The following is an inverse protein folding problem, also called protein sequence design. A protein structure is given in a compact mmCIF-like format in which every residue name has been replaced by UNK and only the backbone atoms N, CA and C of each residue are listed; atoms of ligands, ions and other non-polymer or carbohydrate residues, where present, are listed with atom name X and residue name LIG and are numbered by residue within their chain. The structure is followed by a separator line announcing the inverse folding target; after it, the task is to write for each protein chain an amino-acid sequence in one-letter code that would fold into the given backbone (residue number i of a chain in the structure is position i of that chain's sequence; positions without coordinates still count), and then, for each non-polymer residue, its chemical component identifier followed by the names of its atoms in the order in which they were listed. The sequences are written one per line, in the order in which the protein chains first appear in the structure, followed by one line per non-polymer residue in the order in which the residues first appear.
data_IF_969544213653
#
_entry.id   IF_969544213653
#
_cell.length_a   1.000
_cell.length_b   1.000
_cell.length_c   1.000
_cell.angle_alpha   90.00
_cell.angle_beta   90.00
_cell.angle_gamma   90.00
#
_symmetry.space_group_name_H-M   'P 1'
#
loop_
_entity.id
_entity.type
_entity.pdbx_description
1 polymer ?
#
# COMPACT_ATOMS: atom_id res chain seq x y z
N UNK A 1 2.57 -11.32 9.81
CA UNK A 1 2.71 -11.42 8.44
C UNK A 1 2.97 -12.49 7.80
N UNK A 2 4.02 -12.13 7.38
CA UNK A 2 5.55 -12.70 7.19
C UNK A 2 5.35 -14.20 8.14
N UNK A 3 5.53 -13.59 9.06
CA UNK A 3 5.50 -14.94 10.34
C UNK A 3 4.31 -16.24 9.97
N UNK A 4 3.25 -15.39 9.44
CA UNK A 4 1.98 -16.37 9.44
C UNK A 4 2.04 -17.30 7.98
N UNK A 5 2.56 -16.01 7.00
CA UNK A 5 2.24 -16.74 5.79
C UNK A 5 3.78 -16.35 4.68
N UNK A 6 4.49 -17.65 4.99
CA UNK A 6 5.96 -17.50 5.01
C UNK A 6 5.95 -17.57 3.45
N UNK A 7 5.53 -17.34 2.87
CA UNK A 7 5.07 -17.52 0.89
C UNK A 7 5.03 -16.39 0.34
N UNK A 8 4.17 -15.17 1.45
CA UNK A 8 3.55 -13.92 0.61
C UNK A 8 4.58 -13.01 0.37
N UNK A 9 4.19 -12.72 -0.76
CA UNK A 9 4.78 -11.33 -1.29
C UNK A 9 4.37 -10.45 -1.10
N UNK A 10 5.15 -8.88 -0.83
CA UNK A 10 4.64 -7.79 0.16
C UNK A 10 4.82 -6.56 -1.17
N UNK A 11 4.04 -5.58 -1.64
CA UNK A 11 4.32 -5.01 -2.60
C UNK A 11 3.59 -3.29 -1.36
N UNK A 12 5.14 -2.51 -1.34
CA UNK A 12 4.56 -1.35 -0.66
C UNK A 12 4.53 -0.43 -1.94
N UNK A 13 3.10 -0.07 -1.68
CA UNK A 13 2.60 1.28 -2.44
C UNK A 13 2.54 2.98 -2.68
N UNK A 14 3.95 3.43 -2.45
CA UNK A 14 4.12 5.00 -2.73
C UNK A 14 3.52 6.01 -2.95
N UNK A 15 3.28 6.71 -2.51
CA UNK A 15 2.90 8.32 -3.42
C UNK A 15 3.61 9.81 -2.70
N UNK A 16 3.77 10.51 -3.28
CA UNK A 16 4.17 11.74 -3.32
C UNK A 16 3.60 12.33 -2.06
N UNK A 17 3.92 12.03 -1.06
CA UNK A 17 3.42 12.66 0.34
C UNK A 17 3.00 14.27 0.25
N UNK A 18 3.48 15.07 -0.72
CA UNK A 18 2.78 16.17 -1.20
C UNK A 18 1.86 16.17 -1.97
N UNK A 19 1.48 15.45 -3.15
CA UNK A 19 0.55 15.25 -3.98
C UNK A 19 -0.99 14.92 -2.40
N UNK A 20 -0.26 13.62 -1.75
CA UNK A 20 -1.36 13.68 -0.71
C UNK A 20 -1.67 14.35 0.42
N UNK A 21 -1.00 15.69 0.52
CA UNK A 21 -1.11 16.67 1.37
C UNK A 21 -2.10 17.37 0.57
N UNK A 22 -2.56 17.32 -0.44
CA UNK A 22 -2.95 17.73 -1.69
C UNK A 22 -4.42 17.33 -1.86
N UNK A 23 -4.60 15.70 -1.56
CA UNK A 23 -5.79 15.71 -2.30
C UNK A 23 -6.53 15.61 -1.13
N UNK A 24 -5.99 16.33 0.16
CA UNK A 24 -6.77 16.91 1.39
C UNK A 24 -7.56 18.14 1.33
N UNK A 25 -6.89 19.33 1.02
CA UNK A 25 -7.06 20.38 0.41
C UNK A 25 -8.06 20.60 -0.62
N UNK A 26 -8.09 20.03 -1.93
CA UNK A 26 -9.13 20.13 -2.40
C UNK A 26 -10.41 19.53 -2.48
N UNK A 27 -10.64 18.51 -1.47
CA UNK A 27 -11.48 17.47 -0.61
C UNK A 27 -12.54 18.60 0.08
N UNK A 28 -12.22 19.40 0.46
CA UNK A 28 -12.95 20.91 1.31
C UNK A 28 -13.65 21.45 0.28
N UNK A 29 -13.26 21.69 -0.82
CA UNK A 29 -14.21 22.56 -1.56
C UNK A 29 -15.47 22.21 -2.22
N UNK A 30 -15.04 20.58 -2.39
CA UNK A 30 -16.03 20.24 -3.85
C UNK A 30 -17.20 19.06 -3.30
N UNK A 31 -17.06 18.54 -1.54
CA UNK A 31 -18.50 17.51 -1.63
C UNK A 31 -18.34 17.80 0.21
N UNK A 32 -19.75 17.95 0.25
CA UNK A 32 -20.13 17.98 1.78
C UNK A 32 -20.24 16.55 2.43
N UNK A 33 -19.13 15.20 2.37
CA UNK A 33 -19.49 14.44 3.04
C UNK A 33 -17.90 14.07 3.41
N UNK A 34 -17.47 13.45 4.43
CA UNK A 34 -16.36 13.40 4.77
C UNK A 34 -15.15 11.70 4.53
N UNK A 35 -14.01 12.19 4.15
CA UNK A 35 -12.96 10.97 4.55
C UNK A 35 -11.55 11.47 4.92
N UNK A 36 -10.74 11.11 5.81
CA UNK A 36 -9.26 10.93 6.04
C UNK A 36 -9.18 11.89 7.22
N UNK A 37 -10.32 12.24 7.80
CA UNK A 37 -9.98 12.86 9.18
C UNK A 37 -9.36 14.03 9.64
N UNK A 38 -9.30 14.64 8.24
CA UNK A 38 -8.99 16.31 8.19
C UNK A 38 -9.51 17.30 8.98
N UNK A 39 -10.51 17.35 9.33
CA UNK A 39 -11.47 17.66 9.93
C UNK A 39 -11.03 18.21 11.77
N UNK A 40 -10.37 16.98 12.40
CA UNK A 40 -9.68 17.24 13.48
C UNK A 40 -8.81 18.24 13.35
N UNK A 41 -8.04 18.84 12.03
CA UNK A 41 -7.01 19.65 12.38
C UNK A 41 -7.33 21.06 12.06
N UNK A 42 -6.70 22.22 12.66
CA UNK A 42 -7.16 23.77 12.64
C UNK A 42 -6.41 24.34 11.19
N UNK A 43 -5.36 23.93 10.84
CA UNK A 43 -4.72 24.30 9.61
C UNK A 43 -4.11 23.23 8.82
N UNK A 44 -3.72 23.26 7.80
CA UNK A 44 -3.11 22.54 6.64
C UNK A 44 -1.40 22.00 7.10
N UNK A 45 -1.17 23.19 7.48
CA UNK A 45 0.65 23.01 8.66
C UNK A 45 0.24 22.09 9.21
N UNK A 46 -0.40 21.89 10.56
CA UNK A 46 -1.00 21.10 11.49
C UNK A 46 -0.84 19.49 10.78
N UNK A 47 -2.09 19.98 9.61
CA UNK A 47 -1.84 18.45 8.87
C UNK A 47 -0.84 17.99 8.47
N UNK A 48 -0.19 18.74 7.67
CA UNK A 48 1.00 18.11 7.17
C UNK A 48 2.24 17.84 8.54
N UNK A 49 2.43 18.12 9.80
CA UNK A 49 2.80 18.37 10.82
C UNK A 49 2.32 17.06 11.52
N UNK A 50 1.34 16.36 11.70
CA UNK A 50 0.88 15.38 12.25
C UNK A 50 0.52 13.90 11.45
N UNK A 51 -0.38 14.11 10.16
CA UNK A 51 -0.82 13.40 9.51
C UNK A 51 0.25 12.96 8.19
N UNK A 52 0.78 13.69 7.77
CA UNK A 52 1.31 13.63 6.75
C UNK A 52 2.82 13.16 6.99
N UNK A 53 3.40 13.49 7.98
CA UNK A 53 4.75 13.17 8.64
C UNK A 53 4.51 11.83 9.00
N UNK A 54 3.71 11.96 10.07
CA UNK A 54 3.46 9.99 10.26
C UNK A 54 3.08 9.42 9.34
N UNK A 55 2.66 9.16 8.50
CA UNK A 55 2.48 8.68 7.52
C UNK A 55 3.98 8.72 6.54
N UNK A 56 5.03 9.45 6.50
CA UNK A 56 5.98 9.46 5.58
C UNK A 56 7.03 8.91 6.57
N UNK A 57 7.06 8.96 7.54
CA UNK A 57 8.31 8.42 8.83
C UNK A 57 7.25 6.98 8.90
N UNK A 58 6.25 6.19 9.09
CA UNK A 58 5.67 5.08 9.34
C UNK A 58 6.19 4.43 8.12
N UNK A 59 5.74 4.89 6.85
CA UNK A 59 6.58 4.09 5.50
C UNK A 59 7.70 4.01 5.32
N UNK A 60 8.52 4.99 5.55
CA UNK A 60 10.42 4.77 5.50
C UNK A 60 10.70 3.60 6.58
N UNK A 61 9.69 3.79 8.04
CA UNK A 61 10.33 2.82 8.56
C UNK A 61 9.98 1.41 7.77
N UNK A 62 8.59 0.60 8.34
CA UNK A 62 8.23 -0.20 7.15
C UNK A 62 8.86 -1.03 6.14
N UNK A 63 9.32 0.64 4.69
CA UNK A 63 10.53 0.16 3.97
C UNK A 63 11.84 -0.38 4.16
N UNK A 64 12.30 0.49 4.96
CA UNK A 64 13.78 -0.29 5.72
C UNK A 64 13.67 -1.21 6.48
N UNK A 65 12.47 -1.75 6.88
CA UNK A 65 13.01 -2.97 7.81
C UNK A 65 12.57 -4.39 6.85
N UNK A 66 12.25 -3.52 5.59
CA UNK A 66 11.50 -4.87 4.42
C UNK A 66 11.75 -5.05 3.25
N UNK A 67 12.68 -3.85 3.01
CA UNK A 67 13.28 -3.55 1.55
C UNK A 67 13.77 -4.66 0.79
N UNK A 68 14.42 -5.89 1.35
CA UNK A 68 15.04 -6.96 0.98
C UNK A 68 14.08 -7.66 0.27
N UNK A 69 12.73 -8.16 1.01
CA UNK A 69 11.83 -9.08 1.35
C UNK A 69 10.42 -8.33 0.10
N UNK A 70 10.57 -6.57 0.18
CA UNK A 70 9.42 -6.18 -0.56
C UNK A 70 9.33 -5.82 -1.79
N UNK A 71 8.39 -5.19 -2.84
CA UNK A 71 8.84 -4.88 -3.88
C UNK A 71 7.93 -3.20 -3.93
N UNK A 72 8.73 -2.53 -4.26
CA UNK A 72 8.53 -1.26 -4.10
C UNK A 72 7.86 -0.10 -5.19
N UNK A 73 6.91 0.51 -5.26
CA UNK A 73 5.75 0.52 -6.62
C UNK A 73 5.28 2.30 -6.10
N UNK A 74 5.92 3.21 -6.80
CA UNK A 74 5.01 4.68 -6.94
C UNK A 74 4.37 4.43 -7.64
N UNK A 75 3.04 4.91 -7.12
CA UNK A 75 1.59 5.48 -7.52
C UNK A 75 1.81 6.15 -9.11
N UNK A 76 2.69 6.84 -9.26
CA UNK A 76 3.20 7.57 -9.96
C UNK A 76 3.53 6.98 -11.47
N UNK A 77 4.70 6.11 -11.22
CA UNK A 77 4.78 4.90 -12.42
C UNK A 77 3.73 4.20 -12.77
N UNK A 78 3.14 3.44 -11.28
CA UNK A 78 1.36 2.60 -12.18
C UNK A 78 0.94 3.61 -12.75
N UNK A 79 0.66 4.91 -12.90
CA UNK A 79 -0.41 5.64 -13.74
C UNK A 79 0.50 6.29 -15.08
N UNK A 80 1.54 6.40 -15.04
CA UNK A 80 2.04 7.08 -15.91
C UNK A 80 2.95 5.66 -16.95
N UNK A 81 3.20 4.83 -16.69
CA UNK A 81 4.29 3.80 -17.20
C UNK A 81 3.53 2.45 -16.76
N UNK A 82 2.00 2.21 -16.97
CA UNK A 82 1.09 1.00 -16.44
C UNK A 82 2.14 -0.15 -16.87
N UNK A 83 2.00 -0.32 -18.09
CA UNK A 83 2.43 -1.47 -18.72
C UNK A 83 3.64 -2.14 -17.94
N UNK A 84 5.12 -1.14 -17.91
CA UNK A 84 6.30 -1.40 -17.01
C UNK A 84 6.11 -1.33 -15.94
N UNK A 85 5.16 -1.24 -15.48
CA UNK A 85 5.31 -1.18 -13.73
C UNK A 85 4.61 -2.39 -13.53
N UNK A 86 3.40 -2.58 -14.03
CA UNK A 86 2.75 -4.22 -13.93
C UNK A 86 3.83 -5.47 -14.36
N UNK A 87 4.10 -5.15 -15.58
CA UNK A 87 5.23 -6.25 -15.72
C UNK A 87 6.19 -6.40 -14.79
N UNK A 88 7.22 -5.19 -13.99
CA UNK A 88 7.88 -5.76 -12.99
C UNK A 88 7.05 -6.07 -11.88
N UNK A 89 5.93 -5.60 -11.50
CA UNK A 89 5.07 -6.41 -10.58
C UNK A 89 4.62 -7.42 -10.85
N UNK A 90 4.36 -8.21 -12.01
CA UNK A 90 4.11 -9.53 -12.29
C UNK A 90 5.39 -10.70 -12.00
N UNK A 91 5.97 -9.59 -12.15
CA UNK A 91 7.71 -10.73 -12.60
C UNK A 91 8.03 -11.24 -11.18
N UNK A 92 7.96 -9.57 -10.07
CA UNK A 92 8.01 -10.41 -8.85
C UNK A 92 6.98 -10.75 -8.07
N UNK A 93 6.10 -11.09 -8.53
CA UNK A 93 4.92 -12.04 -8.05
C UNK A 93 5.04 -13.47 -8.38
N UNK A 94 5.91 -13.43 -9.50
CA UNK A 94 6.34 -14.45 -10.35
C UNK A 94 4.82 -15.17 -11.33
N UNK A 95 3.95 -14.29 -11.50
CA UNK A 95 3.22 -14.47 -12.51
C UNK A 95 3.10 -14.18 -13.71
N UNK A 96 2.39 -14.10 -15.11
CA UNK A 96 2.65 -14.35 -16.67
C UNK A 96 3.20 -12.74 -17.03
N UNK A 97 4.14 -12.19 -16.81
CA UNK A 97 4.36 -10.94 -17.11
C UNK A 97 4.59 -10.42 -19.03
N UNK A 98 4.09 -11.37 -19.67
CA UNK A 98 3.94 -11.64 -21.08
C UNK A 98 3.05 -10.09 -21.57
N UNK A 99 3.51 -9.48 -22.75
CA UNK A 99 2.43 -8.27 -22.90
C UNK A 99 1.30 -8.42 -23.25
N UNK A 100 0.51 -9.65 -23.66
CA UNK A 100 -0.25 -9.92 -23.93
C UNK A 100 -1.22 -9.79 -23.12
N UNK A 101 -1.26 -10.64 -21.99
CA UNK A 101 -1.28 -10.32 -20.34
C UNK A 101 -1.81 -9.56 -19.70
N UNK A 102 -1.04 -8.74 -19.73
CA UNK A 102 -0.50 -7.07 -19.11
C UNK A 102 -1.85 -6.19 -19.81
N UNK A 103 -1.80 -5.97 -21.47
CA UNK A 103 -2.11 -5.31 -22.57
C UNK A 103 -3.97 -6.06 -22.00
N UNK A 104 -4.56 -6.87 -21.53
CA UNK A 104 -5.97 -7.76 -21.84
C UNK A 104 -6.34 -7.08 -20.03
N UNK A 105 -5.43 -7.11 -18.96
CA UNK A 105 -5.23 -6.64 -17.45
C UNK A 105 -5.84 -5.16 -17.70
N UNK A 106 -4.83 -4.32 -18.57
CA UNK A 106 -5.37 -3.12 -18.67
C UNK A 106 -6.46 -2.68 -19.55
N UNK A 107 -6.75 -3.88 -20.22
CA UNK A 107 -8.47 -3.33 -20.94
C UNK A 107 -9.03 -3.45 -20.60
N UNK A 108 -9.39 -4.02 -19.20
CA UNK A 108 -10.18 -4.76 -18.40
C UNK A 108 -10.48 -3.94 -17.36
N UNK A 109 -9.39 -3.03 -16.92
CA UNK A 109 -9.68 -1.91 -15.44
C UNK A 109 -9.39 -0.92 -16.49
N UNK A 110 -9.26 -0.65 -17.56
CA UNK A 110 -9.48 0.57 -18.02
C UNK A 110 -11.86 0.85 -18.01
N UNK A 111 -12.37 -0.07 -17.93
CA UNK A 111 -13.62 -0.19 -18.12
C UNK A 111 -13.76 0.07 -16.41
N UNK A 112 -14.79 1.23 -17.10
CA UNK A 112 -15.47 2.25 -15.60
C UNK A 112 -16.30 1.38 -14.85
N UNK A 113 -15.59 0.79 -13.80
CA UNK A 113 -16.69 -0.05 -12.46
C UNK A 113 -17.03 1.08 -11.58
N UNK A 114 -18.48 1.15 -11.61
CA UNK A 114 -19.08 1.45 -10.01
C UNK A 114 -18.13 1.39 -8.37
N UNK A 115 -17.18 0.94 -8.55
CA UNK A 115 -16.25 0.71 -7.17
C UNK A 115 -14.96 1.87 -7.69
N UNK A 116 -14.49 1.65 -8.94
CA UNK A 116 -13.33 2.47 -9.17
C UNK A 116 -14.24 3.75 -8.99
N UNK A 117 -15.53 4.49 -9.63
CA UNK A 117 -15.87 5.72 -8.92
C UNK A 117 -16.13 6.04 -7.78
N UNK A 118 -16.14 5.30 -6.66
CA UNK A 118 -16.20 5.84 -4.99
C UNK A 118 -15.14 5.86 -4.88
N UNK A 119 -13.98 5.86 -4.94
CA UNK A 119 -12.55 5.79 -4.90
C UNK A 119 -11.95 6.95 -5.40
N UNK A 120 -11.99 7.06 -6.44
CA UNK A 120 -11.31 8.07 -7.58
C UNK A 120 -12.06 9.73 -6.99
N UNK A 121 -11.04 10.50 -6.48
CA UNK A 121 -10.27 11.53 -6.03
C UNK A 121 -10.54 12.41 -7.24
N UNK A 122 -10.06 11.86 -8.18
CA UNK A 122 -10.08 13.23 -9.59
C UNK A 122 -10.61 12.15 -10.47
N UNK A 123 -11.14 13.37 -11.95
CA UNK A 123 -12.00 12.25 -13.02
C UNK A 123 -10.57 12.04 -14.25
N UNK A 124 -9.68 12.35 -14.07
CA UNK A 124 -8.40 11.64 -14.28
C UNK A 124 -7.30 11.27 -13.43
N UNK A 125 -6.70 10.05 -13.08
CA UNK A 125 -5.69 9.85 -12.01
C UNK A 125 -4.49 10.72 -12.48
N UNK A 126 -4.22 10.86 -13.87
CA UNK A 126 -3.10 11.13 -14.05
C UNK A 126 -3.15 12.78 -13.49
N UNK A 127 -4.25 13.66 -13.26
CA UNK A 127 -4.48 15.03 -12.78
C UNK A 127 -4.26 14.99 -11.45
N UNK A 128 -3.94 13.85 -10.91
CA UNK A 128 -3.78 13.80 -9.35
C UNK A 128 -2.20 13.90 -9.10
N UNK A 129 -1.46 13.87 -10.14
CA UNK A 129 0.12 13.58 -10.12
C UNK A 129 0.61 15.20 -10.03
N UNK A 130 1.43 15.43 -9.13
CA UNK A 130 2.02 16.54 -9.12
C UNK A 130 1.05 18.22 -9.11
N UNK A 131 -0.05 18.01 -8.18
CA UNK A 131 -0.73 18.84 -7.67
C UNK A 131 -0.75 20.16 -6.57
N UNK A 132 0.81 19.18 -6.09
CA UNK A 132 0.98 19.92 -4.92
C UNK A 132 1.84 21.37 -5.66
N UNK A 133 2.52 21.44 -6.79
CA UNK A 133 3.02 22.71 -7.24
C UNK A 133 2.01 23.42 -7.49
N UNK A 134 0.99 23.49 -7.52
CA UNK A 134 -0.17 24.09 -7.94
C UNK A 134 -1.08 24.75 -6.49
N UNK A 135 -1.85 23.31 -5.99
CA UNK A 135 -2.68 23.47 -4.68
C UNK A 135 -2.18 23.85 -3.76
N UNK A 136 -1.17 23.37 -3.29
CA UNK A 136 -0.25 24.18 -1.87
C UNK A 136 0.25 25.73 -1.98
N UNK A 137 -0.01 26.38 -1.49
CA UNK A 137 0.78 27.29 -1.55
C UNK A 137 2.65 27.20 -1.27
N UNK A 138 3.70 28.43 -1.29
CA UNK A 138 4.61 28.15 -1.66
C UNK A 138 5.26 27.86 -0.11
N UNK A 139 4.73 28.47 1.24
CA UNK A 139 5.16 27.96 2.44
C UNK A 139 4.90 26.19 2.63
N UNK A 140 3.38 26.06 2.32
CA UNK A 140 3.22 24.72 2.66
C UNK A 140 3.82 23.59 1.80
N UNK A 141 4.39 24.20 0.48
CA UNK A 141 4.91 23.51 -0.62
C UNK A 141 6.47 23.12 0.16
N UNK A 142 7.10 24.07 0.67
CA UNK A 142 8.72 24.13 1.32
C UNK A 142 8.29 23.02 2.84
N UNK A 143 7.51 23.52 3.69
CA UNK A 143 7.32 22.90 4.75
C UNK A 143 6.66 21.57 4.38
N UNK A 144 6.23 20.76 3.59
CA UNK A 144 6.12 19.30 3.53
C UNK A 144 6.98 18.80 2.69
N UNK A 145 7.72 19.47 2.53
CA UNK A 145 8.63 18.74 1.59
C UNK A 145 10.19 19.12 2.75
N UNK A 146 10.20 19.77 3.65
CA UNK A 146 11.31 19.61 4.76
C UNK A 146 11.07 18.55 5.67
N UNK A 147 9.36 18.85 5.82
CA UNK A 147 9.08 17.33 6.99
C UNK A 147 8.92 15.80 6.23
N UNK A 148 8.79 16.01 5.39
CA UNK A 148 8.98 15.08 4.36
C UNK A 148 10.46 14.26 4.07
N UNK A 149 11.36 14.96 4.54
CA UNK A 149 12.34 14.81 2.97
C UNK A 149 12.84 13.88 2.89
N UNK A 150 12.94 13.43 4.00
CA UNK A 150 14.24 11.88 4.10
C UNK A 150 13.43 10.59 3.49
N UNK A 151 11.77 10.49 3.48
CA UNK A 151 11.22 9.54 3.00
C UNK A 151 10.90 9.96 1.38
N UNK A 152 10.92 11.35 1.01
CA UNK A 152 10.91 11.64 -0.62
C UNK A 152 12.30 11.44 -1.32
N UNK A 153 13.43 11.35 -0.73
CA UNK A 153 14.79 10.93 -0.91
C UNK A 153 14.54 9.56 -1.05
N UNK A 154 14.14 9.36 -0.03
CA UNK A 154 14.26 7.59 -0.23
C UNK A 154 13.59 6.76 -0.99
N UNK A 155 12.37 6.91 -1.56
CA UNK A 155 11.88 6.92 -2.67
C UNK A 155 11.61 7.36 -3.93
N UNK A 156 13.32 8.14 -3.86
CA UNK A 156 13.13 8.54 -5.31
C UNK A 156 12.55 10.16 -5.50
N UNK A 157 11.72 10.92 -4.73
CA UNK A 157 11.09 12.10 -5.55
C UNK A 157 12.02 12.90 -5.60
N UNK A 158 12.28 14.00 -6.08
CA UNK A 158 12.68 15.39 -6.65
C UNK A 158 12.46 16.25 -5.30
N UNK A 159 13.35 17.01 -4.58
CA UNK A 159 12.89 17.97 -3.41
C UNK A 159 13.08 19.07 -3.56
N UNK A 160 13.25 19.36 -5.34
CA UNK A 160 13.68 20.92 -5.80
C UNK A 160 12.16 20.66 -6.11
N UNK A 161 11.24 20.02 -6.65
CA UNK A 161 10.08 19.92 -7.92
C UNK A 161 10.27 20.19 -9.60
N UNK A 162 11.62 20.41 -9.71
CA UNK A 162 11.87 21.04 -10.80
C UNK A 162 12.53 19.85 -12.05
N UNK A 163 12.70 18.74 -11.40
CA UNK A 163 12.95 17.33 -12.34
C UNK A 163 12.43 16.10 -12.08
N UNK A 164 12.42 14.92 -13.20
CA UNK A 164 12.33 13.82 -12.91
C UNK A 164 12.46 13.31 -11.70
N UNK A 165 11.53 12.14 -11.32
CA UNK A 165 11.75 11.35 -10.16
C UNK A 165 12.86 10.42 -10.40
N UNK A 166 14.13 10.43 -9.66
CA UNK A 166 15.18 9.71 -9.78
C UNK A 166 14.78 8.11 -9.90
N UNK A 167 15.08 6.80 -10.60
CA UNK A 167 14.57 5.87 -10.47
C UNK A 167 14.98 4.96 -9.23
N UNK A 168 13.84 4.44 -8.81
CA UNK A 168 13.53 3.96 -7.72
C UNK A 168 14.66 2.71 -7.59
N UNK A 169 15.32 2.69 -5.83
CA UNK A 169 16.31 1.85 -5.64
C UNK A 169 15.44 0.40 -6.38
N UNK A 170 16.71 -0.41 -6.68
CA UNK A 170 15.95 -2.02 -7.13
C UNK A 170 15.75 -2.11 -6.30
N UNK A 171 14.62 -3.00 -6.53
CA UNK A 171 14.26 -3.69 -5.76
C UNK A 171 15.34 -5.40 -5.43
N UNK A 172 15.72 -5.70 -4.38
CA UNK A 172 16.41 -7.07 -4.55
C UNK A 172 15.14 -8.49 -4.56
N UNK A 173 15.33 -9.22 -5.28
CA UNK A 173 14.74 -10.38 -5.57
C UNK A 173 14.88 -11.21 -4.57
N UNK A 174 13.62 -11.25 -3.60
CA UNK A 174 13.66 -12.36 -2.19
C UNK A 174 14.51 -13.71 -2.98
N UNK A 175 15.31 -14.18 -2.07
CA UNK A 175 16.08 -15.59 -2.46
C UNK A 175 14.91 -16.14 -1.58
N UNK A 176 14.20 -17.06 -1.65
CA UNK A 176 13.18 -17.78 -1.90
C UNK A 176 14.16 -19.11 -1.81
N UNK A 177 14.40 -19.57 -0.40
CA UNK A 177 14.99 -21.01 -0.23
C UNK A 177 13.90 -21.73 -0.73
N UNK A 178 14.00 -22.33 -1.42
CA UNK A 178 12.73 -23.61 -2.07
C UNK A 178 13.30 -24.83 -1.56
N UNK A 179 12.53 -24.86 -0.32
CA UNK A 179 12.65 -26.20 0.36
C UNK A 179 12.11 -26.94 -0.35
N UNK A 180 12.46 -28.30 -0.78
CA UNK A 180 11.74 -28.67 -1.37
C UNK A 180 10.41 -29.36 -0.72
N UNK A 181 9.84 -30.05 -1.94
CA UNK A 181 8.24 -30.76 -1.53
C UNK A 181 7.87 -31.14 -0.49
N UNK A 182 7.26 -30.83 0.38
CA UNK A 182 6.78 -31.61 1.51
C UNK A 182 6.51 -32.62 1.91
N UNK A 183 7.35 -33.83 2.17
CA UNK A 183 7.29 -34.92 2.33
C UNK A 183 6.87 -34.93 3.83
N UNK A 184 6.23 -35.97 3.93
CA UNK A 184 5.73 -36.13 5.28
C UNK A 184 6.13 -36.53 6.28
N UNK A 185 7.59 -36.31 7.04
CA UNK A 185 8.39 -37.10 7.81
C UNK A 185 7.92 -36.80 9.32
N UNK A 186 6.76 -37.61 9.82
CA UNK A 186 6.72 -37.70 11.18
C UNK A 186 7.91 -37.30 12.04
N UNK A 187 8.32 -36.90 12.56
CA UNK A 187 8.63 -36.62 14.33
C UNK A 187 8.61 -35.30 14.66
N UNK A 188 8.42 -34.84 15.77
CA UNK A 188 8.61 -34.50 17.65
C UNK A 188 8.91 -32.96 17.22
N UNK A 189 7.36 -32.18 17.04
CA UNK A 189 7.80 -31.04 17.85
C UNK A 189 6.20 -30.38 17.64
N UNK A 190 5.14 -30.75 19.30
CA UNK A 190 4.22 -30.09 20.05
C UNK A 190 4.14 -30.49 21.49
N UNK A 191 4.60 -30.41 22.53
CA UNK A 191 4.25 -30.56 23.98
C UNK A 191 3.11 -28.88 23.99
N UNK A 192 1.69 -29.58 23.20
CA UNK A 192 0.46 -28.69 23.60
C UNK A 192 0.44 -28.86 25.22
N UNK A 193 0.34 -27.86 25.64
CA UNK A 193 -0.57 -27.58 27.25
C UNK A 193 -1.55 -28.00 27.20
N UNK A 194 -2.23 -28.58 28.67
CA UNK A 194 -3.78 -29.69 28.79
C UNK A 194 -4.96 -28.53 28.68
N UNK A 195 -4.15 -26.64 28.85
CA UNK A 195 -4.87 -25.76 28.96
C UNK A 195 -4.91 -25.26 27.11
N UNK A 196 -4.49 -25.38 25.74
CA UNK A 196 -4.78 -25.36 25.53
C UNK A 196 -5.74 -25.89 24.85
N UNK A 197 -5.61 -27.23 25.14
CA UNK A 197 -6.05 -28.90 24.38
C UNK A 197 -8.37 -28.05 25.34
N UNK A 198 -8.14 -27.52 26.26
CA UNK A 198 -9.00 -27.60 27.15
C UNK A 198 -9.73 -25.90 25.94
N UNK A 199 -9.31 -24.91 25.68
CA UNK A 199 -9.93 -23.93 25.21
C UNK A 199 -9.75 -23.64 23.19
N UNK A 200 -9.51 -25.10 23.26
CA UNK A 200 -9.70 -25.59 21.38
C UNK A 200 -11.13 -26.33 21.87
N UNK A 201 -11.16 -27.22 22.43
CA UNK A 201 -12.30 -27.95 22.82
C UNK A 201 -13.58 -26.91 23.17
N UNK A 202 -13.40 -25.97 23.95
CA UNK A 202 -14.07 -25.03 24.50
C UNK A 202 -14.86 -24.29 23.00
N UNK A 203 -13.75 -23.84 22.40
CA UNK A 203 -14.42 -23.23 21.18
C UNK A 203 -15.01 -23.99 19.82
N UNK A 204 -14.58 -25.14 19.98
CA UNK A 204 -15.20 -26.31 19.13
C UNK A 204 -16.51 -26.53 19.33
N UNK A 205 -16.92 -26.53 20.80
CA UNK A 205 -17.90 -26.22 21.31
C UNK A 205 -18.89 -25.02 21.21
N UNK A 206 -18.86 -24.05 21.26
CA UNK A 206 -19.18 -22.96 20.67
C UNK A 206 -19.84 -22.77 19.43
N UNK A 207 -18.62 -23.44 18.55
CA UNK A 207 -19.11 -23.06 17.01
C UNK A 207 -20.15 -24.40 16.35
N UNK A 208 -20.19 -25.55 17.18
CA UNK A 208 -21.30 -26.74 17.39
C UNK A 208 -22.62 -25.84 17.70
N UNK A 209 -22.67 -25.19 18.43
CA UNK A 209 -23.96 -24.72 19.29
C UNK A 209 -24.13 -23.83 18.12
N UNK A 210 -23.48 -22.55 17.82
CA UNK A 210 -23.89 -21.76 16.85
C UNK A 210 -24.42 -22.52 15.75
N UNK A 211 -23.76 -23.23 14.91
CA UNK A 211 -24.17 -23.88 13.92
C UNK A 211 -25.54 -24.86 13.87
N UNK A 212 -25.77 -24.78 14.93
CA UNK A 212 -27.43 -25.64 15.55
C UNK A 212 -27.90 -24.82 15.53
N UNK A 213 -27.99 -23.59 16.32
CA UNK A 213 -28.89 -22.56 15.80
C UNK A 213 -28.94 -21.76 15.13
N UNK A 214 -28.53 -22.00 13.61
CA UNK A 214 -28.38 -21.35 12.45
C UNK A 214 -29.13 -22.56 11.90
N UNK A 215 -29.68 -23.72 12.34
CA UNK A 215 -29.95 -25.12 11.74
C UNK A 215 -31.27 -25.12 11.60
N UNK A 216 -32.01 -24.38 13.11
CA UNK A 216 -33.10 -24.41 13.57
C UNK A 216 -34.13 -22.64 13.18
N UNK A 217 -33.85 -22.39 13.00
CA UNK A 217 -33.98 -20.88 12.31
C UNK A 217 -34.66 -20.60 11.34
#
# INVERSE_FOLDING_TARGET
MLELYPQAREIILVRDFRDMACSVAAFNTKRGYVDFGRQRFKSDREYIRTTIKSTAANMLQLWRERKEQTHLVRYEDLILTPEQTLSSIFEYLNLDNSSSTISKILEVASKDTPQLKRHRTSANPQESIGRWRQDLDSSLQTFCTEVCQEALQEFGYNLSGKDKASPLPKTIKPQIKTESPLTPTNSNFFKETESTRKRLEQIKSQFQNIRNKLKNS
#
